data_IF_321622721075
#
_entry.id   IF_321622721075
#
_cell.length_a   1.000
_cell.length_b   1.000
_cell.length_c   1.000
_cell.angle_alpha   90.00
_cell.angle_beta   90.00
_cell.angle_gamma   90.00
#
_symmetry.space_group_name_H-M   'P 1'
#
loop_
_entity.id
_entity.type
_entity.pdbx_description
1 polymer ?
#
# COMPACT_ATOMS: atom_id res chain seq x y z
N UNK A 1 -63.53 25.75 -22.91
CA UNK A 1 -62.53 27.14 -23.28
C UNK A 1 -62.83 28.28 -21.96
N UNK A 2 -61.75 28.05 -20.57
CA UNK A 2 -62.17 28.64 -19.93
C UNK A 2 -60.83 27.92 -19.05
N UNK A 3 -59.76 28.81 -19.28
CA UNK A 3 -58.52 28.13 -17.91
C UNK A 3 -58.25 28.91 -16.56
N UNK A 4 -58.39 28.77 -15.61
CA UNK A 4 -57.98 28.88 -14.04
C UNK A 4 -56.88 27.75 -14.05
N UNK A 5 -55.61 28.58 -13.49
CA UNK A 5 -54.94 28.13 -13.32
C UNK A 5 -54.54 27.78 -11.33
N UNK A 6 -54.37 27.01 -10.88
CA UNK A 6 -53.83 27.21 -9.35
C UNK A 6 -52.63 26.57 -9.35
N UNK A 7 -51.72 27.60 -8.86
CA UNK A 7 -50.41 27.18 -8.69
C UNK A 7 -50.01 26.81 -7.06
N UNK A 8 -50.00 25.61 -6.34
CA UNK A 8 -49.67 25.14 -4.97
C UNK A 8 -48.03 24.64 -5.04
N UNK A 9 -47.64 25.60 -4.57
CA UNK A 9 -46.12 25.59 -3.28
C UNK A 9 -45.95 23.89 -3.50
N UNK A 10 -44.47 23.35 -3.25
CA UNK A 10 -43.59 22.66 -2.45
C UNK A 10 -43.92 21.77 -2.06
N UNK A 11 -43.53 20.57 -2.26
CA UNK A 11 -43.23 19.29 -1.43
C UNK A 11 -41.95 18.83 -2.29
N UNK A 12 -40.88 19.26 -1.22
CA UNK A 12 -39.71 18.37 -1.40
C UNK A 12 -39.62 17.03 -1.12
N UNK A 13 -39.61 16.51 -2.05
CA UNK A 13 -38.83 14.67 -1.96
C UNK A 13 -37.72 14.66 -1.55
N UNK A 14 -37.09 14.94 -0.17
CA UNK A 14 -36.11 14.38 0.11
C UNK A 14 -35.53 13.31 -0.47
N UNK A 15 -35.01 12.66 -1.59
CA UNK A 15 -34.42 11.70 -2.32
C UNK A 15 -32.99 11.64 -1.63
N UNK A 16 -33.19 10.94 -0.77
CA UNK A 16 -31.66 10.28 0.35
C UNK A 16 -30.47 9.94 -0.69
N UNK A 17 -29.68 10.76 -1.55
CA UNK A 17 -28.73 10.08 -1.89
C UNK A 17 -27.71 9.25 -0.70
N UNK A 18 -27.57 8.24 -0.55
CA UNK A 18 -26.18 7.83 -0.16
C UNK A 18 -25.26 7.98 -0.23
N UNK A 19 -24.14 9.06 -0.41
CA UNK A 19 -22.89 9.19 -0.71
C UNK A 19 -22.46 8.11 -0.50
N UNK A 20 -21.87 7.39 -1.18
CA UNK A 20 -20.53 6.28 -1.19
C UNK A 20 -19.48 7.55 -0.54
N UNK A 21 -19.24 7.16 0.40
CA UNK A 21 -18.06 8.32 1.28
C UNK A 21 -16.54 7.26 0.43
N UNK A 22 -16.41 8.39 -1.14
CA UNK A 22 -14.97 7.97 -1.59
C UNK A 22 -13.97 8.13 -0.31
N UNK A 23 -12.84 7.31 -0.60
CA UNK A 23 -12.04 7.81 1.04
C UNK A 23 -11.36 8.92 -0.12
N UNK A 24 -11.56 9.69 0.62
CA UNK A 24 -10.96 11.23 0.23
C UNK A 24 -9.52 11.09 0.81
N UNK A 25 -8.69 10.88 -0.26
CA UNK A 25 -6.96 11.20 0.02
C UNK A 25 -6.80 12.33 0.09
N UNK A 26 -6.83 12.86 1.79
CA UNK A 26 -6.63 14.37 1.66
C UNK A 26 -5.13 14.16 2.46
N UNK A 27 -4.70 15.38 1.12
CA UNK A 27 -2.90 15.80 1.03
C UNK A 27 -2.75 16.80 2.51
N UNK A 28 -1.70 16.04 2.79
CA UNK A 28 -0.87 16.70 3.97
C UNK A 28 0.69 16.49 2.82
N UNK A 29 0.89 17.89 3.22
CA UNK A 29 2.39 18.36 2.87
C UNK A 29 3.07 17.13 2.62
N UNK A 30 4.22 17.17 1.57
CA UNK A 30 5.43 16.29 1.63
C UNK A 30 6.23 16.21 2.42
N UNK A 31 6.26 15.11 3.25
CA UNK A 31 7.94 15.34 4.47
C UNK A 31 8.41 14.77 2.91
N UNK A 32 9.46 15.02 3.33
CA UNK A 32 10.99 15.26 2.18
C UNK A 32 10.86 13.67 2.06
N UNK A 33 10.22 13.14 0.74
CA UNK A 33 10.51 11.89 -0.17
C UNK A 33 11.86 12.61 -0.34
N UNK A 34 12.71 11.24 -0.25
CA UNK A 34 14.36 11.67 -1.22
C UNK A 34 13.95 12.14 -2.78
N UNK A 35 14.28 13.26 -3.37
CA UNK A 35 13.97 13.29 -4.80
C UNK A 35 14.66 12.04 -5.91
N UNK A 36 15.05 10.84 -5.02
CA UNK A 36 15.72 10.14 -5.79
C UNK A 36 14.96 8.96 -5.58
N UNK A 37 13.90 8.13 -7.23
CA UNK A 37 13.33 6.76 -7.23
C UNK A 37 13.70 5.83 -6.82
N UNK A 38 15.15 5.48 -6.96
CA UNK A 38 15.92 4.59 -5.91
C UNK A 38 16.11 4.28 -4.96
N UNK A 39 15.99 5.59 -4.28
CA UNK A 39 16.13 5.66 -2.78
C UNK A 39 14.02 4.92 -2.16
N UNK A 40 13.90 5.82 -2.97
CA UNK A 40 11.99 5.77 -2.85
C UNK A 40 11.60 4.19 -2.78
N UNK A 41 12.14 3.30 -3.61
CA UNK A 41 12.11 2.04 -3.77
C UNK A 41 12.63 1.31 -3.22
N UNK A 42 14.00 1.55 -2.24
CA UNK A 42 15.15 1.17 -1.29
C UNK A 42 13.97 1.40 0.40
N UNK A 43 13.35 2.44 0.47
CA UNK A 43 12.38 2.56 1.21
C UNK A 43 11.68 2.01 1.57
N UNK A 44 10.86 2.09 0.46
CA UNK A 44 9.54 1.06 0.42
C UNK A 44 10.14 -0.40 0.37
N UNK A 45 10.98 -0.81 -0.11
CA UNK A 45 11.12 -2.80 0.41
C UNK A 45 11.56 -2.54 1.27
N UNK A 46 12.15 -1.87 2.86
CA UNK A 46 12.79 -1.94 3.65
C UNK A 46 10.56 -1.66 5.01
N UNK A 47 10.31 -1.33 3.99
CA UNK A 47 8.52 -0.80 4.74
C UNK A 47 8.23 -1.97 4.27
N UNK A 48 8.09 -2.49 3.57
CA UNK A 48 7.36 -4.16 2.84
C UNK A 48 8.28 -5.08 3.60
N UNK A 49 9.10 -4.85 3.69
CA UNK A 49 9.90 -6.49 4.89
C UNK A 49 9.17 -6.20 6.29
N UNK A 50 9.36 -5.12 7.05
CA UNK A 50 8.65 -4.85 8.03
C UNK A 50 7.14 -4.94 8.42
N UNK A 51 6.60 -4.36 6.88
CA UNK A 51 5.23 -5.21 7.18
C UNK A 51 5.10 -6.39 7.13
N UNK A 52 5.65 -7.30 6.33
CA UNK A 52 5.64 -8.70 6.64
C UNK A 52 6.16 -9.49 7.69
N UNK A 53 6.60 -8.55 8.58
CA UNK A 53 6.87 -10.13 9.93
C UNK A 53 6.22 -8.93 10.88
N UNK A 54 5.81 -7.81 11.01
CA UNK A 54 4.28 -7.71 11.88
C UNK A 54 3.29 -8.31 11.68
N UNK A 55 2.91 -8.71 10.13
CA UNK A 55 1.83 -9.59 9.51
C UNK A 55 2.15 -10.81 10.27
N UNK A 56 3.17 -11.50 10.25
CA UNK A 56 3.23 -12.77 10.12
C UNK A 56 2.98 -12.77 12.47
N UNK A 57 3.79 -11.65 12.53
CA UNK A 57 3.10 -11.91 13.96
C UNK A 57 1.96 -11.40 14.70
N UNK A 58 1.49 -11.00 14.21
CA UNK A 58 -0.66 -10.97 14.19
C UNK A 58 -0.93 -12.05 13.82
N UNK A 59 -0.64 -12.63 12.93
CA UNK A 59 -0.51 -14.33 13.01
C UNK A 59 -0.64 -15.38 13.92
N UNK A 60 0.68 -15.02 14.12
CA UNK A 60 1.29 -16.35 15.29
C UNK A 60 0.55 -15.89 16.96
N UNK A 61 0.22 -14.75 16.89
CA UNK A 61 -0.53 -14.10 18.26
C UNK A 61 -1.91 -14.74 18.19
N UNK A 62 -2.51 -14.22 17.00
CA UNK A 62 -4.04 -14.77 17.13
C UNK A 62 -4.01 -16.35 17.73
N UNK A 63 -3.17 -17.10 17.49
CA UNK A 63 -3.19 -18.46 17.65
C UNK A 63 -2.50 -18.86 19.19
N UNK A 64 -2.42 -17.84 19.85
CA UNK A 64 -2.19 -18.05 21.18
C UNK A 64 -3.36 -17.44 22.26
N UNK A 65 -3.94 -18.40 23.07
CA UNK A 65 -4.78 -18.36 23.86
C UNK A 65 -4.17 -17.52 25.05
N UNK A 66 -3.49 -17.44 25.32
CA UNK A 66 -2.95 -16.63 26.66
C UNK A 66 -2.50 -14.72 25.90
N UNK A 67 -2.77 -14.45 24.72
CA UNK A 67 -2.53 -12.99 24.57
C UNK A 67 -4.09 -12.47 24.53
N UNK A 68 -4.05 -11.40 25.02
CA UNK A 68 -5.54 -10.24 25.13
C UNK A 68 -5.74 -9.86 23.34
N UNK A 69 -7.19 -9.64 23.44
CA UNK A 69 -7.35 -8.97 22.03
C UNK A 69 -6.35 -7.76 21.98
N UNK A 70 -6.46 -6.61 22.95
CA UNK A 70 -5.81 -5.56 23.09
C UNK A 70 -4.06 -5.83 22.09
N UNK A 71 -3.37 -6.91 22.29
CA UNK A 71 -2.53 -6.61 22.27
C UNK A 71 -1.85 -6.66 20.51
N UNK A 72 -3.15 -7.18 19.84
CA UNK A 72 -3.10 -7.04 18.70
C UNK A 72 -3.69 -5.58 18.17
N UNK A 73 -3.79 -4.43 18.67
CA UNK A 73 -4.05 -3.04 18.41
C UNK A 73 -2.99 -2.41 18.12
N UNK A 74 -1.90 -2.31 18.67
CA UNK A 74 -0.88 -1.41 18.14
C UNK A 74 -0.11 -2.07 16.86
N UNK A 75 0.01 -3.44 16.65
CA UNK A 75 0.83 -3.92 15.39
C UNK A 75 -0.43 -3.96 14.56
N UNK A 76 -1.75 -3.79 14.38
CA UNK A 76 -2.62 -3.34 13.72
C UNK A 76 -2.48 -1.76 13.18
N UNK A 77 -2.52 -1.05 13.49
CA UNK A 77 -2.29 0.12 13.72
C UNK A 77 -0.81 0.77 12.69
N UNK A 78 0.22 -0.38 13.53
CA UNK A 78 1.61 -0.06 12.32
C UNK A 78 1.55 -0.95 11.06
N UNK A 79 0.74 -1.70 11.10
CA UNK A 79 0.62 -2.29 9.49
C UNK A 79 -0.45 -1.55 8.75
N UNK A 80 -1.15 -0.90 9.27
CA UNK A 80 -1.50 0.37 8.78
C UNK A 80 -0.58 1.53 7.83
N UNK A 81 -0.18 2.24 8.84
CA UNK A 81 0.71 3.11 8.86
C UNK A 81 1.71 2.90 7.56
N UNK A 82 2.75 1.55 8.04
CA UNK A 82 3.28 1.28 6.83
C UNK A 82 2.66 0.86 5.29
N UNK A 83 1.59 0.44 5.15
CA UNK A 83 1.25 0.67 4.34
C UNK A 83 0.64 1.61 3.22
N UNK A 84 0.07 2.22 4.49
CA UNK A 84 -0.06 3.74 3.97
C UNK A 84 1.18 4.35 3.22
N UNK A 85 2.85 4.12 4.23
CA UNK A 85 3.79 4.45 3.95
C UNK A 85 4.05 4.38 2.50
N UNK A 86 3.82 3.07 2.34
CA UNK A 86 4.53 2.52 0.63
C UNK A 86 3.25 2.69 -0.19
N UNK A 87 2.05 3.63 0.39
CA UNK A 87 1.07 3.71 -0.84
C UNK A 87 1.45 5.46 -0.68
N UNK A 88 2.02 6.22 -0.31
CA UNK A 88 2.48 7.82 -0.24
C UNK A 88 3.70 7.54 -1.67
N UNK A 89 4.73 6.57 -1.12
CA UNK A 89 5.98 6.68 -1.80
C UNK A 89 5.80 6.29 -3.49
N UNK A 90 4.93 5.11 -3.89
CA UNK A 90 4.42 4.83 -4.55
C UNK A 90 4.04 5.72 -5.43
N UNK A 91 2.99 6.75 -5.14
CA UNK A 91 2.22 7.82 -5.46
C UNK A 91 3.12 9.06 -5.88
N UNK A 92 4.25 9.05 -5.20
CA UNK A 92 5.04 10.56 -5.48
C UNK A 92 5.97 9.79 -6.39
N UNK A 93 6.11 7.93 -6.59
CA UNK A 93 7.02 8.00 -7.73
C UNK A 93 6.52 7.64 -9.26
N UNK A 94 4.80 7.39 -8.85
CA UNK A 94 3.79 7.52 -10.51
C UNK A 94 3.88 9.01 -10.71
N UNK A 95 3.55 9.89 -9.55
CA UNK A 95 3.54 11.74 -10.39
C UNK A 95 4.53 12.00 -10.95
N UNK A 96 5.94 11.38 -11.03
CA UNK A 96 7.23 11.71 -11.45
C UNK A 96 7.27 10.35 -12.28
N UNK A 97 6.55 9.69 -13.13
CA UNK A 97 6.79 8.70 -13.98
C UNK A 97 7.60 8.87 -15.21
N UNK A 98 7.27 9.99 -15.68
CA UNK A 98 7.75 10.19 -17.06
C UNK A 98 9.48 10.71 -16.92
N UNK A 99 9.94 10.97 -15.59
CA UNK A 99 11.36 11.31 -15.30
C UNK A 99 11.89 10.17 -14.87
N UNK A 100 11.24 9.03 -14.59
CA UNK A 100 11.35 7.40 -14.22
C UNK A 100 12.82 6.38 -15.44
N UNK A 101 13.28 6.27 -14.62
CA UNK A 101 14.20 4.99 -15.74
C UNK A 101 13.28 3.45 -16.44
N UNK A 102 13.38 3.20 -17.61
CA UNK A 102 12.23 2.09 -17.57
C UNK A 102 12.59 1.05 -16.59
N UNK A 103 13.47 0.54 -15.90
CA UNK A 103 13.04 -0.63 -14.79
C UNK A 103 12.80 0.49 -13.41
N UNK A 104 12.61 1.21 -13.33
CA UNK A 104 11.52 2.04 -12.32
C UNK A 104 10.36 2.05 -12.62
N UNK A 105 9.68 2.32 -13.32
CA UNK A 105 8.79 2.27 -14.39
C UNK A 105 8.56 0.74 -13.86
N UNK A 106 8.72 0.08 -14.20
CA UNK A 106 8.23 -1.50 -14.70
C UNK A 106 8.07 -2.60 -13.05
N UNK A 107 8.83 -1.67 -12.23
CA UNK A 107 9.26 -2.27 -10.36
C UNK A 107 7.70 -1.68 -9.84
N UNK A 108 7.88 -0.30 -10.04
CA UNK A 108 5.89 0.27 -9.68
C UNK A 108 4.64 -0.73 -10.30
N UNK A 109 5.21 -0.83 -11.47
CA UNK A 109 4.06 -1.63 -12.91
C UNK A 109 3.65 -3.03 -11.87
N UNK A 110 4.30 -3.49 -11.42
CA UNK A 110 4.96 -4.76 -10.89
C UNK A 110 4.20 -4.59 -9.74
N UNK A 111 4.66 -3.45 -8.64
CA UNK A 111 4.69 -3.47 -7.39
C UNK A 111 2.90 -3.16 -7.01
N UNK A 112 2.40 -2.24 -7.73
CA UNK A 112 1.15 -1.67 -7.39
C UNK A 112 -0.05 -1.96 -7.48
N UNK A 113 -0.17 -3.76 -8.02
CA UNK A 113 -1.05 -4.46 -7.39
C UNK A 113 -1.32 -5.01 -6.08
N UNK A 114 0.19 -5.37 -5.82
CA UNK A 114 0.16 -6.27 -4.36
C UNK A 114 0.40 -4.86 -3.32
N UNK A 115 0.44 -4.03 -3.13
CA UNK A 115 0.37 -3.03 -2.62
C UNK A 115 -1.12 -2.50 -1.98
N UNK A 116 -2.21 -2.52 -3.53
CA UNK A 116 -3.72 -1.98 -3.22
C UNK A 116 -4.17 -3.33 -2.45
N UNK A 117 -3.74 -4.84 -2.50
CA UNK A 117 -4.32 -5.63 -2.09
C UNK A 117 -3.50 -5.85 -0.57
N UNK A 118 -2.73 -5.84 -0.33
CA UNK A 118 -1.92 -5.51 0.99
C UNK A 118 -2.56 -4.59 1.84
N UNK A 119 -3.21 -3.67 1.23
CA UNK A 119 -4.07 -2.28 1.51
C UNK A 119 -5.26 -2.31 2.25
N UNK A 120 -5.97 -3.34 0.97
CA UNK A 120 -7.34 -3.89 1.11
C UNK A 120 -7.57 -4.99 2.62
N UNK A 121 -6.51 -5.83 2.37
CA UNK A 121 -6.40 -6.57 3.58
C UNK A 121 -5.99 -6.31 5.24
N UNK A 122 -5.52 -5.31 4.81
CA UNK A 122 -4.84 -4.61 6.25
C UNK A 122 -6.19 -3.68 7.02
N UNK A 123 -7.06 -3.47 5.74
CA UNK A 123 -8.56 -2.40 6.06
C UNK A 123 -9.23 -3.67 6.73
N UNK A 124 -9.30 -4.77 5.88
CA UNK A 124 -10.52 -6.19 6.37
C UNK A 124 -10.20 -6.50 7.52
N UNK A 125 -8.74 -6.43 8.20
CA UNK A 125 -8.14 -6.97 9.23
C UNK A 125 -8.63 -6.25 10.65
N UNK A 126 -8.43 -4.59 10.12
CA UNK A 126 -8.89 -3.88 11.16
C UNK A 126 -10.32 -3.76 11.46
N UNK A 127 -11.14 -3.80 10.37
CA UNK A 127 -12.46 -3.83 10.48
C UNK A 127 -12.86 -5.04 11.62
N UNK A 128 -12.45 -6.41 11.02
CA UNK A 128 -12.87 -7.55 11.73
C UNK A 128 -12.63 -7.61 13.45
N UNK A 129 -10.86 -6.58 13.42
CA UNK A 129 -10.78 -6.55 15.02
C UNK A 129 -11.53 -5.66 15.37
N UNK A 130 -12.66 -4.74 15.17
CA UNK A 130 -13.20 -3.87 15.69
C UNK A 130 -14.66 -4.42 15.87
N UNK A 131 -14.92 -5.72 14.91
CA UNK A 131 -16.44 -6.10 15.16
C UNK A 131 -16.07 -7.03 16.26
N UNK A 132 -15.53 -7.71 16.25
CA UNK A 132 -14.86 -9.35 16.32
C UNK A 132 -13.44 -9.03 17.10
N UNK A 133 -13.54 -8.75 17.98
CA UNK A 133 -11.91 -8.83 18.78
C UNK A 133 -11.82 -10.11 19.67
N UNK A 134 -13.06 -10.58 20.14
CA UNK A 134 -13.09 -11.41 20.90
C UNK A 134 -12.65 -12.85 20.13
N UNK A 135 -12.54 -13.26 18.82
CA UNK A 135 -12.37 -13.84 17.64
C UNK A 135 -11.46 -13.91 16.70
N UNK A 136 -10.45 -13.14 16.86
CA UNK A 136 -9.04 -13.28 16.46
C UNK A 136 -8.00 -14.78 15.97
N UNK A 137 -8.25 -15.88 16.74
CA UNK A 137 -8.61 -17.35 16.47
C UNK A 137 -8.90 -17.72 15.05
N UNK A 138 -10.21 -16.81 14.70
CA UNK A 138 -10.82 -17.31 13.21
C UNK A 138 -10.07 -17.44 12.13
N UNK A 139 -10.43 -18.29 11.30
CA UNK A 139 -9.81 -18.16 10.08
C UNK A 139 -9.46 -17.06 9.24
N UNK A 140 -10.71 -16.75 9.06
CA UNK A 140 -10.89 -15.15 8.44
C UNK A 140 -9.84 -14.12 8.85
N UNK A 141 -10.08 -13.97 10.23
CA UNK A 141 -9.02 -12.52 10.71
C UNK A 141 -7.81 -13.32 9.87
N UNK A 142 -7.40 -14.14 10.21
CA UNK A 142 -5.84 -15.26 10.00
C UNK A 142 -5.29 -14.98 8.63
N UNK A 143 -6.65 -15.26 7.69
CA UNK A 143 -6.67 -15.17 6.07
C UNK A 143 -6.09 -13.52 6.26
N UNK A 144 -6.93 -12.24 6.40
CA UNK A 144 -6.50 -11.52 6.41
C UNK A 144 -4.62 -10.99 6.44
N UNK A 145 -4.44 -11.05 7.85
CA UNK A 145 -2.95 -10.92 8.21
C UNK A 145 -2.17 -11.83 7.55
N UNK A 146 -2.50 -13.30 6.95
CA UNK A 146 -1.60 -13.73 5.86
C UNK A 146 -1.13 -13.33 4.75
N UNK A 147 -2.35 -12.86 4.06
CA UNK A 147 -2.42 -12.18 2.79
C UNK A 147 -1.72 -10.67 3.33
N UNK A 148 -1.94 -10.18 3.71
CA UNK A 148 -0.51 -9.32 4.04
C UNK A 148 0.46 -9.57 3.98
N UNK A 149 0.62 -10.09 4.89
CA UNK A 149 2.34 -10.89 4.62
C UNK A 149 2.57 -11.02 3.18
N UNK A 150 2.19 -12.14 2.82
CA UNK A 150 2.22 -12.47 1.50
C UNK A 150 2.41 -11.69 0.52
N UNK A 151 1.57 -10.32 0.69
CA UNK A 151 1.60 -9.71 -0.58
C UNK A 151 2.75 -8.67 -0.07
N UNK A 152 3.30 -7.94 1.09
CA UNK A 152 4.32 -7.57 1.51
C UNK A 152 5.62 -8.41 1.10
N UNK A 153 5.94 -9.51 1.18
CA UNK A 153 6.78 -10.36 1.31
C UNK A 153 6.77 -10.08 -0.46
N UNK A 154 6.20 -10.47 -1.56
CA UNK A 154 6.19 -10.43 -2.88
C UNK A 154 6.68 -9.06 -2.95
N UNK A 155 6.41 -7.89 -2.97
CA UNK A 155 6.88 -7.07 -2.77
C UNK A 155 8.51 -6.38 -2.44
N UNK A 156 8.81 -6.60 -1.38
CA UNK A 156 10.07 -7.14 -0.92
C UNK A 156 10.96 -7.70 -2.01
N UNK A 157 10.49 -8.88 -2.65
CA UNK A 157 11.21 -9.41 -3.31
C UNK A 157 11.38 -9.20 -4.49
N UNK A 158 9.79 -8.47 -5.07
CA UNK A 158 10.19 -7.58 -6.66
C UNK A 158 11.22 -6.53 -6.54
N UNK A 159 10.88 -5.84 -5.49
CA UNK A 159 11.81 -4.89 -5.37
C UNK A 159 13.03 -4.87 -5.48
N UNK A 160 13.83 -5.97 -4.36
CA UNK A 160 15.02 -6.76 -4.37
C UNK A 160 15.50 -7.10 -5.40
N UNK A 161 14.68 -7.91 -6.28
CA UNK A 161 14.91 -8.16 -7.53
C UNK A 161 15.39 -7.01 -9.08
N UNK A 162 14.57 -5.90 -9.16
CA UNK A 162 15.07 -4.66 -9.65
C UNK A 162 16.05 -4.28 -9.50
N UNK A 163 16.18 -3.89 -8.32
CA UNK A 163 17.88 -3.07 -7.03
C UNK A 163 18.60 -3.70 -7.62
N UNK A 164 18.55 -5.36 -7.64
CA UNK A 164 19.91 -5.93 -7.91
C UNK A 164 20.15 -5.64 -9.50
N UNK A 165 19.26 -6.02 -10.25
CA UNK A 165 19.49 -6.05 -11.55
C UNK A 165 20.15 -4.40 -12.28
N UNK A 166 19.40 -3.57 -11.66
CA UNK A 166 20.41 -1.68 -11.74
C UNK A 166 21.83 -1.72 -11.53
N UNK A 167 22.18 -2.48 -10.22
CA UNK A 167 23.26 -2.72 -9.68
C UNK A 167 24.57 -3.36 -10.64
N UNK A 168 23.89 -4.69 -11.13
CA UNK A 168 24.92 -5.34 -11.63
C UNK A 168 24.99 -4.85 -13.45
N UNK A 169 23.54 -4.04 -13.93
CA UNK A 169 24.08 -3.51 -15.18
C UNK A 169 24.66 -2.55 -15.07
N UNK A 170 25.04 -1.37 -14.06
CA UNK A 170 25.79 -0.28 -13.70
C UNK A 170 27.77 -1.24 -13.65
N UNK A 171 27.64 -2.25 -13.16
CA UNK A 171 28.89 -2.85 -12.99
C UNK A 171 29.36 -3.10 -13.82
N UNK A 172 28.58 -4.12 -14.99
CA UNK A 172 28.51 -4.40 -16.04
C UNK A 172 29.49 -3.28 -17.01
N UNK A 173 28.37 -1.93 -17.11
CA UNK A 173 28.85 -1.25 -18.46
C UNK A 173 29.98 -0.29 -17.10
N UNK A 174 30.31 -0.14 -16.23
CA UNK A 174 31.64 -0.06 -15.84
C UNK A 174 32.93 -0.60 -16.21
N UNK A 175 32.70 -1.74 -15.85
CA UNK A 175 33.88 -3.24 -16.95
C UNK A 175 33.80 -2.33 -18.09
N UNK A 176 32.80 -2.65 -19.05
CA UNK A 176 33.26 -2.44 -20.36
C UNK A 176 33.67 -1.19 -20.49
N UNK A 177 33.80 -0.15 -19.77
CA UNK A 177 34.37 1.17 -20.16
C UNK A 177 35.55 1.37 -19.55
N UNK A 178 36.06 0.23 -18.78
CA UNK A 178 37.51 -0.20 -18.15
C UNK A 178 38.28 -0.87 -19.01
N UNK A 179 37.54 -1.43 -19.56
CA UNK A 179 38.33 -3.04 -19.95
C UNK A 179 38.62 -2.47 -21.78
N UNK A 180 37.77 -1.49 -22.04
CA UNK A 180 38.29 -0.59 -23.72
C UNK A 180 38.78 0.68 -23.48
N UNK A 181 40.41 0.76 -23.25
CA UNK A 181 41.23 1.78 -23.39
C UNK A 181 41.05 1.91 -24.64
N UNK A 182 40.60 3.24 -25.07
CA UNK A 182 41.32 4.34 -26.13
C UNK A 182 41.15 3.00 -27.44
N UNK A 183 39.98 3.19 -28.26
CA UNK A 183 39.94 3.45 -29.73
C UNK A 183 39.92 4.83 -29.97
N UNK A 184 41.16 5.52 -30.01
CA UNK A 184 41.33 6.83 -29.92
C UNK A 184 42.79 7.04 -30.29
#
# INVERSE_FOLDING_TARGET
MTKRSFSITLMTAIGSLVAIAQPSFGGTTPASASQNPRVLLEEMRETASSTAEQADRLKMDASNAALSSDSHLSPLWALKDDVNTMNREISSLEAERDTLQPWEQQAIDKVMPMLREAATNTEDAIQFFNNNHNFLWSPQYRAYVANVKRDSDQITKTLKDYLKYEKVQHEEEQLRNTITPGAN
#
